data_IF_519534797546
#
_entry.id   IF_519534797546
#
_cell.length_a   1.000
_cell.length_b   1.000
_cell.length_c   1.000
_cell.angle_alpha   90.00
_cell.angle_beta   90.00
_cell.angle_gamma   90.00
#
_symmetry.space_group_name_H-M   'P 1'
#
loop_
_entity.id
_entity.type
_entity.pdbx_description
1 polymer ?
#
# COMPACT_ATOMS: atom_id res chain seq x y z
N UNK A 1 -11.21 -25.95 5.21
CA UNK A 1 -10.93 -24.76 4.41
C UNK A 1 -10.30 -23.70 5.34
N UNK A 2 -9.08 -23.17 5.39
CA UNK A 2 -8.53 -21.93 5.86
C UNK A 2 -9.10 -20.48 5.37
N UNK A 3 -9.19 -19.71 5.58
CA UNK A 3 -9.44 -18.06 5.61
C UNK A 3 -7.90 -17.92 4.50
N UNK A 4 -8.46 -17.02 3.74
CA UNK A 4 -7.67 -16.81 2.65
C UNK A 4 -6.04 -15.89 3.18
N UNK A 5 -5.30 -16.34 3.26
CA UNK A 5 -3.89 -14.87 3.61
C UNK A 5 -4.60 -13.73 3.03
N UNK A 6 -3.77 -12.76 3.80
CA UNK A 6 -4.12 -11.04 3.93
C UNK A 6 -3.39 -10.56 3.42
N UNK A 7 -2.83 -9.94 2.12
CA UNK A 7 -2.01 -8.85 2.06
C UNK A 7 -2.34 -7.58 2.06
N UNK A 8 -2.16 -6.17 3.12
CA UNK A 8 -3.21 -5.43 2.41
C UNK A 8 -1.72 -4.16 2.61
N UNK A 9 -2.19 -3.73 1.68
CA UNK A 9 -1.65 -2.07 1.64
C UNK A 9 -1.15 -1.38 2.98
N UNK A 10 -0.68 -0.53 3.51
CA UNK A 10 -0.45 0.13 4.22
C UNK A 10 -1.46 1.89 4.27
N UNK A 11 -1.13 2.73 3.60
CA UNK A 11 -1.27 3.97 3.60
C UNK A 11 -2.49 4.22 2.44
N UNK A 12 -3.44 4.71 2.95
CA UNK A 12 -4.91 4.89 1.90
C UNK A 12 -5.64 3.79 2.12
N UNK A 13 -5.22 2.84 3.10
CA UNK A 13 -6.18 1.22 3.06
C UNK A 13 -6.45 0.85 4.70
N UNK A 14 -5.09 0.46 5.35
CA UNK A 14 -5.02 0.61 6.84
C UNK A 14 -4.99 1.62 7.53
N UNK A 15 -4.29 2.77 6.99
CA UNK A 15 -3.93 4.08 7.51
C UNK A 15 -4.54 5.31 6.60
N UNK A 16 -5.17 5.98 7.27
CA UNK A 16 -5.47 7.13 6.72
C UNK A 16 -4.10 8.46 6.97
N UNK A 17 -3.03 8.52 6.24
CA UNK A 17 -2.25 9.39 6.06
C UNK A 17 -2.12 10.01 5.10
N UNK A 18 -2.84 10.51 4.27
CA UNK A 18 -2.44 11.50 3.12
C UNK A 18 -2.62 12.92 3.18
N UNK A 19 -3.61 13.39 4.21
CA UNK A 19 -2.95 15.12 5.25
C UNK A 19 -1.40 14.79 5.58
N UNK A 20 -0.88 14.18 6.12
CA UNK A 20 0.63 13.98 6.71
C UNK A 20 1.65 14.10 5.12
N UNK A 21 1.18 13.07 4.80
CA UNK A 21 1.96 13.22 3.53
C UNK A 21 1.90 14.11 2.64
N UNK A 22 0.69 14.50 2.62
CA UNK A 22 0.95 16.00 1.77
C UNK A 22 2.06 17.35 2.25
N UNK A 23 1.57 17.05 3.46
CA UNK A 23 2.49 18.26 4.33
C UNK A 23 3.80 18.29 3.87
N UNK A 24 4.31 17.05 3.93
CA UNK A 24 6.07 16.82 3.75
C UNK A 24 6.01 16.94 2.03
N UNK A 25 5.17 16.73 1.44
CA UNK A 25 5.26 17.02 -0.39
C UNK A 25 5.34 18.25 -0.62
N UNK A 26 4.49 18.65 -0.05
CA UNK A 26 4.38 20.37 -0.44
C UNK A 26 5.37 21.22 0.06
N UNK A 27 6.22 20.60 1.44
CA UNK A 27 7.59 21.30 1.78
C UNK A 27 8.63 20.69 0.64
N UNK A 28 8.62 19.65 -0.21
CA UNK A 28 9.71 19.24 -1.07
C UNK A 28 9.13 20.02 -2.01
N UNK A 29 8.27 20.17 -2.48
CA UNK A 29 8.01 21.09 -3.45
C UNK A 29 8.03 22.30 -3.59
N UNK A 30 8.07 23.33 -2.67
CA UNK A 30 8.46 24.48 -2.55
C UNK A 30 9.98 24.66 -2.41
N UNK A 31 11.06 23.68 -1.94
CA UNK A 31 12.23 23.42 -2.56
C UNK A 31 12.45 23.52 -3.98
N UNK A 32 11.75 22.61 -4.39
CA UNK A 32 11.85 22.51 -5.95
C UNK A 32 10.75 23.27 -6.98
N UNK A 33 10.47 24.21 -6.32
CA UNK A 33 9.42 24.99 -7.31
C UNK A 33 8.56 24.42 -8.20
N UNK A 34 7.83 23.35 -7.50
CA UNK A 34 7.22 22.65 -8.02
C UNK A 34 5.77 22.44 -6.78
N UNK A 35 4.66 21.86 -7.65
CA UNK A 35 3.52 21.61 -6.74
C UNK A 35 4.01 19.40 -6.47
N UNK A 36 4.25 19.89 -5.65
CA UNK A 36 4.66 18.36 -4.96
C UNK A 36 3.61 17.43 -4.57
N UNK A 37 2.62 18.46 -4.07
CA UNK A 37 1.42 17.77 -3.24
C UNK A 37 0.77 16.79 -4.73
N UNK A 38 0.28 17.95 -5.76
CA UNK A 38 0.04 17.10 -7.07
C UNK A 38 0.91 15.94 -7.98
N UNK A 39 2.13 16.47 -7.76
CA UNK A 39 3.04 15.62 -8.25
C UNK A 39 3.02 13.77 -7.71
N UNK A 40 2.77 13.89 -6.18
CA UNK A 40 2.90 12.81 -5.49
C UNK A 40 1.12 11.85 -5.72
N UNK A 41 -0.27 13.01 -5.98
CA UNK A 41 -1.20 12.39 -6.31
C UNK A 41 -1.37 11.35 -7.23
N UNK A 42 -0.54 12.38 -8.33
CA UNK A 42 -0.37 11.58 -9.70
C UNK A 42 0.06 10.49 -9.54
N UNK A 43 0.96 10.21 -8.77
CA UNK A 43 1.94 8.69 -8.38
C UNK A 43 1.37 8.07 -7.29
N UNK A 44 0.10 8.27 -6.99
CA UNK A 44 -0.25 7.47 -5.66
C UNK A 44 -0.06 5.96 -5.35
N UNK A 45 0.33 5.70 -4.44
CA UNK A 45 1.06 3.92 -4.05
C UNK A 45 2.61 3.58 -4.56
N UNK A 46 3.22 4.28 -5.85
CA UNK A 46 4.37 4.28 -5.71
C UNK A 46 5.44 4.59 -4.41
N UNK A 47 6.61 3.85 -4.43
CA UNK A 47 8.10 4.58 -3.64
C UNK A 47 8.26 5.98 -3.84
N UNK A 48 8.62 6.50 -2.86
CA UNK A 48 9.11 8.15 -3.04
C UNK A 48 10.22 8.10 -4.21
N UNK A 49 10.88 7.42 -3.48
CA UNK A 49 12.26 7.48 -4.72
C UNK A 49 11.88 7.32 -6.47
N UNK A 50 10.96 6.51 -6.70
CA UNK A 50 10.81 6.65 -7.86
C UNK A 50 9.56 8.00 -8.19
N UNK A 51 9.04 8.33 -7.50
CA UNK A 51 8.40 9.40 -7.73
C UNK A 51 9.09 10.69 -8.11
N UNK A 52 9.81 10.93 -7.09
CA UNK A 52 10.80 11.85 -6.96
C UNK A 52 11.79 11.65 -8.47
N UNK A 53 12.21 11.41 -8.71
CA UNK A 53 12.76 10.61 -9.95
C UNK A 53 12.72 10.97 -11.54
N UNK A 54 11.12 11.14 -11.44
CA UNK A 54 10.70 11.45 -12.62
C UNK A 54 10.73 12.90 -12.66
N UNK A 55 11.41 13.79 -12.10
CA UNK A 55 11.22 15.44 -12.01
C UNK A 55 12.76 15.70 -11.70
N UNK A 56 13.76 14.98 -11.29
CA UNK A 56 14.84 15.13 -10.75
C UNK A 56 15.25 14.25 -11.47
N UNK A 57 16.25 14.61 -12.25
CA UNK A 57 17.85 13.38 -13.22
C UNK A 57 18.84 13.49 -12.30
N UNK A 58 19.45 14.14 -11.46
CA UNK A 58 20.24 13.61 -10.41
C UNK A 58 20.43 12.99 -9.61
N UNK A 59 20.93 11.54 -10.02
CA UNK A 59 20.27 10.44 -8.63
C UNK A 59 21.14 10.72 -7.09
N UNK A 60 21.81 11.79 -6.73
CA UNK A 60 22.15 11.96 -5.76
C UNK A 60 21.22 12.68 -4.96
N UNK A 61 20.80 13.64 -5.63
CA UNK A 61 19.60 14.49 -5.55
C UNK A 61 18.26 13.99 -5.24
N UNK A 62 18.03 13.08 -6.21
CA UNK A 62 16.98 11.99 -5.87
C UNK A 62 16.79 11.05 -4.67
N UNK A 63 17.96 10.82 -4.29
CA UNK A 63 18.25 10.33 -3.13
C UNK A 63 18.27 11.33 -1.63
N UNK A 64 18.64 12.36 -1.73
CA UNK A 64 18.52 13.26 -0.55
C UNK A 64 17.03 13.94 -0.33
N UNK A 65 16.46 13.91 -1.72
CA UNK A 65 15.17 14.59 -2.41
C UNK A 65 13.98 13.59 -0.76
N UNK A 66 14.21 12.11 -1.46
CA UNK A 66 13.50 11.09 -0.86
C UNK A 66 14.09 11.11 0.78
N UNK A 67 15.09 11.23 1.54
CA UNK A 67 15.71 11.31 2.08
C UNK A 67 14.80 12.27 3.17
N UNK A 68 14.63 13.55 2.55
CA UNK A 68 14.50 14.62 2.95
C UNK A 68 12.90 14.88 2.95
N UNK A 69 11.87 14.24 2.57
CA UNK A 69 10.68 13.96 1.99
C UNK A 69 10.21 12.79 2.90
N UNK A 70 10.94 11.38 3.31
CA UNK A 70 10.91 10.53 4.49
C UNK A 70 10.72 11.27 5.81
N UNK A 71 11.98 11.83 5.96
CA UNK A 71 12.33 12.13 7.31
C UNK A 71 10.77 13.43 7.96
N UNK A 72 10.63 14.09 7.18
CA UNK A 72 9.47 14.87 7.12
C UNK A 72 8.30 14.25 7.64
N UNK A 73 7.93 13.21 6.72
CA UNK A 73 6.94 12.21 6.80
C UNK A 73 6.68 11.87 8.37
N UNK A 74 8.08 11.12 8.71
CA UNK A 74 8.06 10.46 10.02
C UNK A 74 8.13 11.55 11.08
N UNK A 75 8.93 12.79 10.91
CA UNK A 75 8.78 14.51 11.94
C UNK A 75 6.89 14.48 12.38
N UNK A 76 6.62 14.05 10.89
CA UNK A 76 5.04 15.06 11.36
C UNK A 76 4.11 13.99 10.79
N UNK A 77 3.99 13.25 11.96
CA UNK A 77 2.48 12.30 12.03
C UNK A 77 1.25 12.47 12.20
N UNK A 78 0.95 13.69 12.75
CA UNK A 78 -0.22 14.37 13.02
C UNK A 78 -1.38 13.93 12.19
N UNK A 79 -2.65 13.89 12.75
CA UNK A 79 -3.80 13.39 12.20
C UNK A 79 -3.75 11.61 11.44
N UNK A 80 -2.26 10.76 11.79
CA UNK A 80 -2.39 10.00 10.96
C UNK A 80 -3.45 9.10 11.99
N UNK A 81 -4.15 8.20 11.28
CA UNK A 81 -5.54 7.59 12.07
C UNK A 81 -5.50 6.14 11.67
N UNK A 82 -6.10 5.22 12.10
CA UNK A 82 -6.33 3.57 11.57
C UNK A 82 -8.06 3.90 10.48
N UNK A 83 -8.09 3.29 9.40
CA UNK A 83 -9.07 3.40 9.09
C UNK A 83 -10.00 2.31 9.49
N UNK A 84 -11.75 2.35 10.07
CA UNK A 84 -12.38 1.37 10.52
C UNK A 84 -12.33 -0.23 9.82
N UNK A 85 -11.82 -0.94 10.64
CA UNK A 85 -11.50 -2.25 10.60
C UNK A 85 -10.34 -2.51 9.91
N UNK A 86 -8.60 -1.55 10.21
CA UNK A 86 -7.71 -2.40 10.14
C UNK A 86 -7.41 -3.01 11.10
N UNK A 87 -7.50 -2.85 12.05
CA UNK A 87 -6.82 -3.86 13.06
C UNK A 87 -7.82 -5.24 13.33
N UNK A 88 -8.55 -5.31 12.85
CA UNK A 88 -9.72 -6.49 12.46
C UNK A 88 -8.91 -7.43 11.40
N UNK A 89 -8.52 -6.60 10.13
CA UNK A 89 -7.79 -7.28 9.32
C UNK A 89 -5.88 -7.86 9.54
N UNK A 90 -6.15 -6.84 10.55
CA UNK A 90 -4.37 -7.06 10.62
C UNK A 90 -4.42 -8.43 12.05
N UNK A 91 -5.38 -8.71 12.37
CA UNK A 91 -5.84 -9.71 13.65
C UNK A 91 -6.22 -11.23 12.90
N UNK A 92 -6.36 -11.10 11.53
CA UNK A 92 -6.73 -12.49 10.44
C UNK A 92 -5.39 -13.11 11.01
N UNK A 93 -5.36 -14.69 11.06
CA UNK A 93 -3.83 -15.42 11.03
C UNK A 93 -3.17 -15.27 10.03
N UNK A 94 -3.53 -14.50 8.96
CA UNK A 94 -2.19 -14.98 7.93
C UNK A 94 -2.22 -13.26 7.28
N UNK A 95 -2.42 -12.50 8.00
CA UNK A 95 -1.91 -10.93 7.59
C UNK A 95 -0.68 -10.46 7.59
N UNK A 96 -0.41 -10.09 6.18
CA UNK A 96 1.06 -8.77 6.29
C UNK A 96 0.27 -7.97 5.75
N UNK A 97 1.61 -6.86 6.10
CA UNK A 97 1.61 -5.27 5.51
C UNK A 97 2.21 -5.13 4.36
N UNK A 98 2.17 -4.73 3.03
CA UNK A 98 3.34 -4.74 1.71
C UNK A 98 2.78 -2.84 1.86
N UNK A 99 3.66 -2.32 1.98
CA UNK A 99 3.67 -0.40 1.49
C UNK A 99 5.12 -0.13 0.78
N UNK A 100 4.34 0.86 -0.01
CA UNK A 100 5.03 1.81 -0.71
C UNK A 100 6.57 2.65 -0.05
N UNK A 101 6.15 2.52 1.43
CA UNK A 101 7.08 3.38 2.52
C UNK A 101 8.33 2.58 2.67
N UNK A 102 9.56 3.32 3.30
CA UNK A 102 10.76 2.36 3.65
C UNK A 102 10.03 2.24 5.38
N UNK A 103 10.75 1.30 5.96
CA UNK A 103 10.60 0.89 7.25
C UNK A 103 10.49 1.78 7.98
N UNK A 104 10.75 2.69 8.71
CA UNK A 104 11.23 3.58 9.18
C UNK A 104 10.45 4.46 9.45
N UNK A 105 9.71 4.73 8.32
CA UNK A 105 8.26 5.64 8.14
C UNK A 105 6.90 4.46 8.18
N UNK A 106 6.82 3.47 7.65
CA UNK A 106 6.03 2.39 8.08
C UNK A 106 5.46 2.46 9.79
N UNK A 107 6.86 2.10 10.21
CA UNK A 107 6.47 2.09 11.82
C UNK A 107 6.13 3.55 12.26
N UNK A 108 6.57 4.49 12.30
CA UNK A 108 5.86 5.55 12.29
C UNK A 108 4.51 5.98 12.45
N UNK A 109 4.19 5.47 10.89
CA UNK A 109 2.38 5.52 10.87
C UNK A 109 1.62 4.84 11.70
N UNK A 110 2.30 3.13 11.51
CA UNK A 110 1.89 2.25 12.82
C UNK A 110 1.23 2.41 14.11
N UNK A 111 2.37 2.94 14.61
CA UNK A 111 2.25 3.68 15.92
C UNK A 111 1.58 4.76 15.86
N UNK A 112 1.23 6.13 14.91
CA UNK A 112 0.48 6.58 15.13
C UNK A 112 -0.54 6.39 15.45
N UNK A 113 -1.32 5.17 14.25
CA UNK A 113 -2.56 4.53 14.02
C UNK A 113 -3.18 4.10 14.97
N UNK A 114 -2.02 3.28 16.38
CA UNK A 114 -2.10 2.45 17.16
C UNK A 114 -2.57 1.25 16.73
N UNK A 115 -1.74 0.68 15.36
CA UNK A 115 -1.92 -0.98 14.84
C UNK A 115 -0.62 -1.27 15.40
N UNK A 116 -0.94 -2.50 15.79
CA UNK A 116 0.43 -3.45 16.00
C UNK A 116 1.40 -4.03 14.78
N UNK A 117 2.47 -4.18 14.24
CA UNK A 117 3.36 -4.68 13.33
C UNK A 117 2.97 -6.10 13.02
N UNK A 118 2.66 -6.60 12.25
CA UNK A 118 2.25 -7.98 11.92
C UNK A 118 3.68 -8.59 12.00
N UNK A 119 3.86 -9.93 11.91
CA UNK A 119 4.59 -11.16 11.47
C UNK A 119 5.62 -10.77 10.22
N UNK A 120 4.71 -10.75 9.64
CA UNK A 120 5.69 -9.84 7.55
C UNK A 120 5.30 -8.37 7.50
N UNK A 121 6.06 -7.59 7.18
CA UNK A 121 6.31 -6.25 6.89
C UNK A 121 6.72 -6.15 5.68
N UNK A 122 6.65 -5.81 4.63
CA UNK A 122 7.25 -5.67 3.29
C UNK A 122 7.38 -4.41 3.26
N UNK A 123 8.49 -3.93 2.91
CA UNK A 123 8.57 -2.22 2.54
C UNK A 123 9.07 -2.15 1.48
N UNK A 124 9.32 -0.73 1.42
CA UNK A 124 10.35 0.12 -0.89
C UNK A 124 11.61 -1.10 -0.35
N UNK A 125 12.10 -0.36 0.78
CA UNK A 125 13.64 -0.89 1.41
C UNK A 125 14.25 -2.31 1.06
N UNK A 126 13.23 -3.02 1.16
CA UNK A 126 13.28 -4.31 0.55
C UNK A 126 12.82 -5.34 -0.58
N UNK A 127 12.84 -4.31 -1.81
CA UNK A 127 12.55 -5.04 -3.10
C UNK A 127 12.71 -3.78 -3.91
N UNK A 128 12.97 -4.51 -5.60
CA UNK A 128 13.92 -4.07 -6.16
C UNK A 128 12.92 -2.94 -7.14
N UNK A 129 11.72 -3.22 -7.39
CA UNK A 129 10.66 -2.60 -8.12
C UNK A 129 9.52 -2.59 -7.47
N UNK A 130 9.62 -1.72 -7.16
CA UNK A 130 7.61 -1.13 -6.35
C UNK A 130 6.92 -1.44 -7.49
N UNK A 131 5.75 -0.84 -6.54
CA UNK A 131 4.06 -0.90 -7.46
C UNK A 131 4.32 -0.46 -8.59
N UNK A 132 4.20 -0.27 -10.03
CA UNK A 132 3.41 -1.84 -10.18
C UNK A 132 3.38 -3.01 -10.38
N UNK A 133 5.11 -2.85 -10.04
CA UNK A 133 5.73 -4.43 -10.16
C UNK A 133 4.90 -5.62 -8.93
N UNK A 134 5.16 -7.00 -8.67
CA UNK A 134 4.58 -7.56 -8.51
C UNK A 134 5.63 -7.96 -6.83
N UNK A 135 7.11 -7.38 -7.30
CA UNK A 135 7.47 -7.77 -6.29
C UNK A 135 7.27 -7.94 -4.86
N UNK A 136 6.90 -7.05 -4.17
CA UNK A 136 6.20 -6.91 -3.06
C UNK A 136 5.65 -7.85 -2.20
N UNK A 137 4.13 -8.02 -3.06
CA UNK A 137 3.14 -9.07 -2.72
C UNK A 137 3.76 -10.47 -3.05
N UNK A 138 4.57 -11.02 -3.90
CA UNK A 138 5.04 -11.72 -4.14
C UNK A 138 6.03 -12.24 -3.01
N UNK A 139 6.97 -11.41 -2.40
CA UNK A 139 7.99 -11.52 -1.95
C UNK A 139 6.82 -11.65 -0.14
N UNK A 140 6.25 -11.18 0.28
CA UNK A 140 4.69 -11.55 1.59
C UNK A 140 4.42 -12.98 0.93
N UNK A 141 4.27 -13.30 0.19
CA UNK A 141 3.48 -14.55 0.18
C UNK A 141 4.66 -15.47 0.62
N UNK A 142 5.89 -15.33 0.21
CA UNK A 142 6.77 -16.21 0.59
C UNK A 142 7.02 -16.37 1.46
N UNK A 143 6.86 -15.14 2.18
CA UNK A 143 7.42 -14.98 3.62
C UNK A 143 6.57 -15.55 4.68
N UNK A 144 5.26 -15.55 4.46
CA UNK A 144 4.30 -16.49 4.99
C UNK A 144 3.71 -17.72 4.78
N UNK A 145 4.87 -17.91 3.66
CA UNK A 145 5.02 -19.59 3.31
C UNK A 145 2.91 -19.89 2.26
N UNK A 146 2.86 -19.31 1.38
CA UNK A 146 1.20 -19.62 0.86
C UNK A 146 1.75 -19.58 -0.43
N UNK A 147 0.94 -19.72 -1.39
CA UNK A 147 0.65 -19.92 -2.58
C UNK A 147 -0.02 -18.58 -2.97
N UNK A 148 0.24 -17.81 -3.68
CA UNK A 148 -0.19 -16.51 -4.43
C UNK A 148 -1.70 -16.63 -5.05
N UNK A 149 -1.74 -17.54 -5.61
CA UNK A 149 -3.20 -18.04 -5.46
C UNK A 149 -4.44 -17.88 -4.13
N UNK A 150 -3.94 -18.41 -3.73
CA UNK A 150 -4.69 -18.34 -1.76
C UNK A 150 -4.81 -16.67 -1.04
N UNK A 151 -4.24 -16.17 -1.90
CA UNK A 151 -3.97 -14.99 -1.59
C UNK A 151 -4.78 -13.46 -1.85
N UNK A 152 -5.47 -13.04 -0.57
CA UNK A 152 -6.38 -11.62 -1.46
C UNK A 152 -5.29 -10.40 -0.81
N UNK A 153 -5.47 -9.53 -1.94
CA UNK A 153 -4.61 -8.01 -2.09
C UNK A 153 -5.50 -6.94 -1.31
N UNK A 154 -5.62 -6.34 -0.58
CA UNK A 154 -6.01 -5.63 -0.21
C UNK A 154 -5.31 -3.53 -0.22
N UNK A 155 -6.05 -2.88 -1.08
CA UNK A 155 -5.58 -1.76 -1.54
C UNK A 155 -6.66 -0.64 -2.10
N UNK A 156 -5.88 0.39 -1.96
CA UNK A 156 -6.41 2.00 -2.53
C UNK A 156 -6.45 2.73 -3.97
N UNK A 157 -4.84 2.06 -4.67
CA UNK A 157 -4.61 2.98 -5.35
C UNK A 157 -4.38 1.74 -6.65
N UNK A 158 -4.26 2.54 -8.03
CA UNK A 158 -4.51 1.71 -9.25
C UNK A 158 -3.20 1.07 -9.10
N UNK A 159 -2.15 1.12 -8.73
CA UNK A 159 -0.65 1.01 -8.97
C UNK A 159 -0.69 -0.30 -7.83
N UNK A 160 -1.13 -0.41 -7.05
CA UNK A 160 -1.26 -1.70 -6.23
C UNK A 160 -1.65 -2.50 -6.71
N UNK A 161 -3.45 -2.23 -7.16
CA UNK A 161 -4.49 -2.97 -8.15
C UNK A 161 -3.48 -4.11 -8.95
N UNK A 162 -2.73 -3.00 -9.40
CA UNK A 162 -1.78 -3.65 -10.86
C UNK A 162 -0.85 -4.55 -10.30
N UNK A 163 -0.65 -4.51 -9.32
CA UNK A 163 0.70 -5.14 -8.79
C UNK A 163 0.20 -6.29 -8.15
N UNK A 164 -0.89 -6.41 -7.50
CA UNK A 164 -1.37 -7.35 -7.11
C UNK A 164 -2.07 -8.43 -8.49
N UNK A 165 -2.42 -7.55 -8.90
CA UNK A 165 -3.12 -8.55 -9.96
C UNK A 165 -1.59 -9.37 -10.72
N UNK A 166 -0.97 -8.98 -11.39
CA UNK A 166 0.51 -9.17 -11.56
C UNK A 166 0.91 -10.00 -11.03
N UNK A 167 0.64 -10.27 -9.25
CA UNK A 167 1.47 -11.45 -8.64
C UNK A 167 0.27 -12.78 -8.85
N UNK A 168 -0.81 -12.65 -9.47
CA UNK A 168 -1.60 -14.12 -9.54
C UNK A 168 -2.68 -13.86 -8.37
N UNK A 169 -2.97 -12.25 -7.10
CA UNK A 169 -3.74 -12.31 -5.99
C UNK A 169 -4.73 -12.13 -7.05
N UNK A 170 -5.79 -12.27 -5.56
CA UNK A 170 -7.25 -11.81 -5.77
C UNK A 170 -6.91 -10.40 -4.99
N UNK A 171 -6.95 -9.37 -6.05
CA UNK A 171 -7.71 -8.10 -5.51
C UNK A 171 -8.51 -7.50 -5.21
N UNK A 172 -9.08 -6.91 -3.74
CA UNK A 172 -10.45 -5.90 -3.38
C UNK A 172 -9.68 -4.78 -3.07
N UNK A 173 -10.16 -3.78 -3.61
CA UNK A 173 -9.79 -2.40 -3.25
C UNK A 173 -11.13 -1.69 -2.62
N UNK A 174 -10.45 -0.62 -1.51
CA UNK A 174 -11.22 0.26 -1.06
C UNK A 174 -11.19 1.49 -1.64
N UNK A 175 -12.05 2.23 -1.60
CA UNK A 175 -12.06 3.51 -2.05
C UNK A 175 -11.72 4.64 -1.45
N UNK A 176 -11.11 4.82 -0.82
CA UNK A 176 -10.59 5.61 0.11
C UNK A 176 -9.70 6.97 -0.38
N UNK A 177 -8.76 6.71 -1.25
CA UNK A 177 -8.12 8.08 -1.82
C UNK A 177 -8.25 7.40 -3.34
N UNK A 178 -8.94 7.42 -4.06
CA UNK A 178 -9.09 6.97 -5.86
C UNK A 178 -10.97 6.82 -5.88
N UNK A 179 -11.41 7.39 -7.19
CA UNK A 179 -12.66 6.65 -7.40
C UNK A 179 -12.95 5.39 -7.86
N UNK A 180 -14.02 4.52 -7.41
CA UNK A 180 -14.35 3.01 -7.69
C UNK A 180 -13.96 2.96 -9.59
N UNK A 181 -14.10 3.96 -9.79
CA UNK A 181 -13.68 3.61 -11.44
C UNK A 181 -12.33 4.23 -11.90
N UNK A 182 -11.30 4.27 -11.03
CA UNK A 182 -10.17 4.24 -11.58
C UNK A 182 -9.37 2.57 -10.62
N UNK A 183 -10.16 2.06 -10.20
CA UNK A 183 -10.16 0.69 -8.93
C UNK A 183 -10.57 -0.22 -10.01
N UNK A 184 -11.00 -0.11 -11.15
CA UNK A 184 -12.06 -1.21 -11.87
C UNK A 184 -11.44 -2.31 -12.28
N UNK A 185 -10.15 -2.61 -12.45
CA UNK A 185 -9.31 -3.88 -12.51
C UNK A 185 -9.26 -4.60 -10.93
N UNK A 186 -9.41 -4.03 -10.00
CA UNK A 186 -9.91 -4.97 -8.91
C UNK A 186 -10.35 -5.69 -9.39
N UNK A 187 -10.99 -6.82 -8.69
CA UNK A 187 -11.58 -8.46 -8.51
C UNK A 187 -13.19 -7.66 -7.63
N UNK A 188 -12.55 -6.52 -6.83
CA UNK A 188 -13.90 -6.31 -6.11
C UNK A 188 -13.72 -4.76 -5.34
N UNK A 189 -14.58 -3.72 -5.50
CA UNK A 189 -14.21 -2.47 -4.96
C UNK A 189 -15.13 -2.17 -3.87
N UNK A 190 -14.72 -1.37 -2.99
CA UNK A 190 -15.95 -1.54 -1.59
C UNK A 190 -15.33 -0.13 -0.99
N UNK A 191 -16.37 0.48 -0.38
CA UNK A 191 -16.56 1.58 0.75
C UNK A 191 -15.57 2.42 1.73
N UNK A 192 -14.85 0.51 1.62
CA UNK A 192 -14.06 0.46 3.33
C UNK A 192 -13.68 -1.02 3.83
N UNK A 193 -12.91 -0.74 4.59
CA UNK A 193 -12.58 -2.58 5.11
C UNK A 193 -13.40 -3.23 5.67
N UNK A 194 -14.58 -2.25 6.57
CA UNK A 194 -15.38 -3.21 7.04
C UNK A 194 -16.35 -3.70 6.32
N UNK A 195 -16.76 -3.42 5.07
CA UNK A 195 -17.33 -4.23 4.05
C UNK A 195 -17.07 -5.56 3.53
N UNK A 196 -15.26 -5.49 3.91
CA UNK A 196 -14.73 -6.52 3.10
C UNK A 196 -14.65 -7.89 4.52
N UNK A 197 -14.49 -7.14 5.62
CA UNK A 197 -14.42 -8.08 6.54
C UNK A 197 -15.01 -9.33 6.68
N UNK A 198 -16.32 -9.65 6.45
CA UNK A 198 -17.15 -10.79 6.53
C UNK A 198 -16.88 -11.94 5.42
N UNK A 199 -16.47 -11.29 4.12
CA UNK A 199 -15.45 -12.31 3.28
C UNK A 199 -14.38 -12.47 3.40
N UNK A 200 -13.74 -12.01 3.75
CA UNK A 200 -11.94 -12.17 4.65
C UNK A 200 -11.64 -13.25 5.82
N UNK A 201 -13.27 -13.33 6.51
CA UNK A 201 -13.09 -14.13 7.45
C UNK A 201 -13.82 -15.58 7.02
N UNK A 202 -14.38 -15.67 5.73
CA UNK A 202 -15.02 -16.75 5.27
C UNK A 202 -14.01 -17.55 4.91
N UNK A 203 -14.10 -19.43 5.08
CA UNK A 203 -13.54 -20.23 4.95
C UNK A 203 -13.76 -20.52 3.31
N UNK A 204 -14.71 -20.06 2.52
CA UNK A 204 -14.81 -19.77 1.07
C UNK A 204 -14.18 -18.58 -0.05
N UNK A 205 -13.05 -18.07 1.01
CA UNK A 205 -12.35 -17.19 0.18
C UNK A 205 -12.43 -17.09 -0.86
N UNK A 206 -12.56 -16.06 -1.59
CA UNK A 206 -12.62 -16.04 -3.23
C UNK A 206 -11.38 -16.22 -3.73
N UNK A 207 -11.67 -17.64 -5.12
CA UNK A 207 -10.75 -17.67 -5.40
C UNK A 207 -10.40 -16.93 -6.78
N UNK A 208 -8.96 -17.08 -6.86
CA UNK A 208 -8.77 -16.19 -8.44
C UNK A 208 -9.42 -16.51 -9.36
N UNK A 209 -10.07 -15.74 -10.43
CA UNK A 209 -10.87 -16.34 -11.82
C UNK A 209 -9.95 -17.51 -12.26
N UNK A 210 -9.72 -18.29 -12.86
CA UNK A 210 -8.99 -19.06 -13.53
C UNK A 210 -8.91 -18.16 -15.16
N UNK A 211 -7.35 -17.95 -15.13
CA UNK A 211 -7.08 -17.37 -16.62
C UNK A 211 -8.16 -17.67 -17.61
N UNK A 212 -8.74 -16.92 -18.15
CA UNK A 212 -9.53 -16.70 -19.26
C UNK A 212 -8.10 -17.48 -20.22
N UNK A 213 -8.85 -18.57 -21.14
CA UNK A 213 -7.76 -18.97 -22.01
C UNK A 213 -8.42 -18.00 -23.35
N UNK A 214 -7.19 -17.68 -23.48
CA UNK A 214 -7.07 -16.31 -24.77
C UNK A 214 -7.69 -17.18 -26.41
#
# INVERSE_FOLDING_TARGET
MTPPAVLSDMDGTLVDSVAAAHRAWAAWGRRRGIDGVAHQEAHHGRPAREVIALVVDDPGLVDADAAFVREAEIADVAGVLAFPGAAEVLALPRAAIVTSCERPLALARLRAAGLPVPRVLVTADEIRRGKPAPDAYLLAAERLGVDPAECVVLEDAPAGVRAGRAAGMSVWAVATTHDPADLRDAHRVAGGLSELLPALRSPRGPRAPSPRAA
#
